data_IF_164642256509
#
_entry.id   IF_164642256509
#
_cell.length_a   1.000
_cell.length_b   1.000
_cell.length_c   1.000
_cell.angle_alpha   90.00
_cell.angle_beta   90.00
_cell.angle_gamma   90.00
#
_symmetry.space_group_name_H-M   'P 1'
#
loop_
_entity.id
_entity.type
_entity.pdbx_description
1 polymer ?
#
# COMPACT_ATOMS: atom_id res chain seq x y z
N UNK A 1 4.23 -7.45 17.97
CA UNK A 1 4.35 -7.32 16.76
C UNK A 1 5.77 -6.58 16.32
N UNK A 2 6.55 -6.95 15.49
CA UNK A 2 7.75 -6.54 15.30
C UNK A 2 7.35 -5.02 14.37
N UNK A 3 8.27 -4.46 15.05
CA UNK A 3 8.10 -2.78 14.96
C UNK A 3 8.36 -2.14 13.14
N UNK A 4 9.38 -2.73 12.57
CA UNK A 4 9.12 -3.01 10.95
C UNK A 4 7.73 -3.67 10.15
N UNK A 5 7.00 -4.54 11.06
CA UNK A 5 5.85 -4.61 10.07
C UNK A 5 4.68 -3.81 10.42
N UNK A 6 4.70 -3.13 11.40
CA UNK A 6 3.91 -2.30 11.84
C UNK A 6 4.07 -0.81 10.78
N UNK A 7 5.06 -0.07 10.54
CA UNK A 7 5.31 0.89 9.60
C UNK A 7 4.36 0.33 8.17
N UNK A 8 5.49 -0.61 7.51
CA UNK A 8 4.87 -1.06 6.56
C UNK A 8 3.33 -1.39 6.12
N UNK A 9 2.72 -1.82 7.14
CA UNK A 9 1.50 -1.90 6.71
C UNK A 9 0.49 -0.60 7.10
N UNK A 10 0.76 0.35 7.68
CA UNK A 10 0.68 1.83 8.05
C UNK A 10 0.84 2.57 6.78
N UNK A 11 1.83 2.58 6.17
CA UNK A 11 2.41 3.43 4.82
C UNK A 11 1.67 2.71 3.63
N UNK A 12 1.61 1.50 3.18
CA UNK A 12 0.72 0.87 2.73
C UNK A 12 -0.58 1.15 2.78
N UNK A 13 -1.30 1.27 3.70
CA UNK A 13 -2.60 1.60 4.00
C UNK A 13 -2.97 3.27 3.45
N UNK A 14 -1.89 4.09 4.05
CA UNK A 14 -1.78 5.06 3.70
C UNK A 14 -1.88 5.32 2.00
N UNK A 15 -0.82 4.34 1.55
CA UNK A 15 -0.57 4.82 0.53
C UNK A 15 -1.81 4.25 -0.86
N UNK A 16 -2.43 3.37 -0.19
CA UNK A 16 -3.32 2.83 -0.83
C UNK A 16 -4.78 3.82 -0.69
N UNK A 17 -4.74 4.74 0.49
CA UNK A 17 -5.76 5.60 0.39
C UNK A 17 -5.72 7.02 -0.49
N UNK A 18 -4.30 7.33 -0.49
CA UNK A 18 -3.82 8.54 -1.39
C UNK A 18 -4.37 8.03 -3.09
N UNK A 19 -4.18 6.71 -3.41
CA UNK A 19 -4.22 6.46 -4.86
C UNK A 19 -5.74 6.26 -5.10
N UNK A 20 -6.40 5.85 -4.35
CA UNK A 20 -7.89 5.54 -4.46
C UNK A 20 -8.15 6.69 -4.28
N UNK A 21 -8.46 8.08 -3.92
CA UNK A 21 -8.70 9.39 -3.60
C UNK A 21 -8.33 9.92 -4.93
N UNK A 22 -6.75 9.91 -5.35
CA UNK A 22 -6.51 10.93 -6.46
C UNK A 22 -7.33 9.93 -7.47
N UNK A 23 -7.68 8.95 -7.46
CA UNK A 23 -8.15 7.41 -8.50
C UNK A 23 -9.94 8.55 -8.96
N UNK A 24 -10.34 8.62 -7.85
CA UNK A 24 -11.71 9.11 -7.61
C UNK A 24 -11.86 10.56 -7.87
N UNK A 25 -10.60 11.37 -7.77
CA UNK A 25 -11.03 12.99 -8.43
C UNK A 25 -10.40 12.80 -9.69
N UNK A 26 -9.59 11.80 -10.31
CA UNK A 26 -8.96 12.19 -11.65
C UNK A 26 -9.99 11.44 -12.43
N UNK A 27 -10.96 10.46 -12.02
CA UNK A 27 -11.76 9.96 -13.05
C UNK A 27 -13.35 9.65 -12.28
N UNK A 28 -14.30 10.72 -11.93
CA UNK A 28 -15.33 10.47 -11.31
C UNK A 28 -16.36 9.37 -11.46
N UNK A 29 -16.22 9.43 -12.69
CA UNK A 29 -16.95 8.22 -13.56
C UNK A 29 -16.62 6.71 -13.59
N UNK A 30 -15.28 6.10 -12.75
CA UNK A 30 -14.94 5.50 -13.00
C UNK A 30 -15.83 4.00 -12.24
N UNK A 31 -16.04 3.43 -12.83
CA UNK A 31 -16.94 1.96 -12.27
C UNK A 31 -16.27 1.55 -10.71
N UNK A 32 -17.18 0.98 -9.69
CA UNK A 32 -16.62 0.43 -8.60
C UNK A 32 -15.60 -0.30 -8.76
N UNK A 33 -15.93 -1.23 -10.08
CA UNK A 33 -14.93 -2.48 -10.43
C UNK A 33 -13.10 -1.67 -10.93
N UNK A 34 -13.31 -0.42 -11.47
CA UNK A 34 -12.00 0.18 -11.99
C UNK A 34 -11.67 0.83 -10.34
N UNK A 35 -12.17 1.14 -9.36
CA UNK A 35 -11.76 1.47 -8.11
C UNK A 35 -11.00 -0.07 -7.64
N UNK A 36 -11.80 -0.78 -7.42
CA UNK A 36 -11.21 -1.85 -6.99
C UNK A 36 -9.97 -2.45 -7.10
N UNK A 37 -9.76 -2.46 -8.54
CA UNK A 37 -8.60 -2.55 -9.46
C UNK A 37 -7.21 -1.74 -8.80
N UNK A 38 -7.57 -0.69 -8.87
CA UNK A 38 -6.90 0.57 -8.76
C UNK A 38 -6.18 0.19 -7.30
N UNK A 39 -7.01 0.00 -6.49
CA UNK A 39 -6.45 -0.32 -4.49
C UNK A 39 -5.92 -1.75 -4.78
N UNK A 40 -6.14 -2.53 -5.54
CA UNK A 40 -5.38 -3.82 -5.66
C UNK A 40 -4.42 -3.88 -6.05
N UNK A 41 -4.19 -3.00 -7.38
CA UNK A 41 -2.74 -2.40 -7.64
C UNK A 41 -2.13 -1.61 -6.69
N UNK A 42 -2.49 -0.65 -6.51
CA UNK A 42 -1.92 0.23 -5.57
C UNK A 42 -1.19 -0.67 -3.76
N UNK A 43 -2.18 -1.63 -3.57
CA UNK A 43 -1.69 -2.25 -2.33
C UNK A 43 -0.77 -3.14 -2.70
N UNK A 44 -0.16 -3.57 -3.68
CA UNK A 44 0.38 -4.83 -4.16
C UNK A 44 2.00 -3.48 -4.38
N UNK A 45 1.89 -2.69 -5.04
CA UNK A 45 2.86 -1.49 -5.46
C UNK A 45 3.28 -0.92 -4.06
N UNK A 46 2.25 -0.64 -3.14
CA UNK A 46 2.54 0.16 -1.91
C UNK A 46 3.22 -0.72 -0.91
N UNK A 47 3.13 -2.39 -1.06
CA UNK A 47 3.59 -3.14 -0.24
C UNK A 47 4.40 -3.52 -0.56
N UNK A 48 5.30 -3.49 -2.11
CA UNK A 48 6.39 -4.40 -2.18
C UNK A 48 7.29 -2.97 -2.28
N UNK A 49 6.72 -1.64 -2.28
CA UNK A 49 7.79 -0.34 -2.02
C UNK A 49 7.97 -0.29 -0.40
N UNK A 50 6.64 -0.54 0.51
CA UNK A 50 6.89 -0.47 1.69
C UNK A 50 7.60 -1.77 2.56
N UNK A 51 7.56 -2.97 1.54
CA UNK A 51 8.72 -3.94 1.94
C UNK A 51 10.35 -3.38 2.06
N UNK A 52 10.63 -2.53 0.94
CA UNK A 52 11.97 -1.99 0.50
C UNK A 52 11.89 -0.86 1.67
N UNK A 53 11.48 -0.26 1.89
CA UNK A 53 11.24 0.97 3.08
C UNK A 53 11.35 0.77 4.39
N UNK A 54 10.61 -0.21 4.89
CA UNK A 54 10.81 -0.61 5.85
C UNK A 54 11.11 -2.43 6.12
N UNK A 55 12.45 -2.28 5.96
CA UNK A 55 13.04 -4.07 5.71
C UNK A 55 12.53 -4.62 6.87
N UNK A 56 11.92 -5.79 6.73
CA UNK A 56 11.70 -6.61 8.27
C UNK A 56 13.24 -6.82 8.47
N UNK A 57 13.83 -6.02 9.47
CA UNK A 57 14.80 -6.71 10.57
C UNK A 57 14.50 -8.25 10.17
N UNK A 58 14.83 -9.21 9.67
CA UNK A 58 15.17 -10.90 10.08
C UNK A 58 16.21 -10.26 11.14
N UNK A 59 15.71 -10.57 12.22
CA UNK A 59 16.67 -10.84 13.11
C UNK A 59 17.44 -11.90 12.59
N UNK A 60 18.97 -11.52 12.72
CA UNK A 60 19.88 -11.82 11.84
C UNK A 60 20.72 -13.08 12.63
N UNK A 61 19.98 -13.95 13.17
CA UNK A 61 20.16 -14.77 13.89
C UNK A 61 21.22 -16.03 13.28
N UNK A 62 22.61 -15.11 13.19
CA UNK A 62 23.82 -15.90 13.24
C UNK A 62 23.73 -17.49 13.95
#
# INVERSE_FOLDING_TARGET
>A
MKRGSIGMAIFTGVFVGIMVFISTYLVPEASSITSIVIAVLAAFIGGLIGNKLFPRREEQTR
#
